data_IF_538386211883
#
_entry.id   IF_538386211883
#
_cell.length_a   1.000
_cell.length_b   1.000
_cell.length_c   1.000
_cell.angle_alpha   90.00
_cell.angle_beta   90.00
_cell.angle_gamma   90.00
#
_symmetry.space_group_name_H-M   'P 1'
#
loop_
_entity.id
_entity.type
_entity.pdbx_description
1 polymer ?
#
# COMPACT_ATOMS: atom_id res chain seq x y z
N UNK A 1 33.81 11.04 1.66
CA UNK A 1 32.60 12.50 2.46
C UNK A 1 31.56 11.11 3.01
N UNK A 2 30.95 10.81 4.49
CA UNK A 2 29.67 10.52 4.42
C UNK A 2 28.81 11.82 4.17
N UNK A 3 27.86 11.20 3.04
CA UNK A 3 27.26 12.13 2.57
C UNK A 3 25.87 12.57 3.51
N UNK A 4 25.60 13.58 4.15
CA UNK A 4 24.70 14.51 5.54
C UNK A 4 23.31 13.99 5.55
N UNK A 5 22.66 14.10 6.50
CA UNK A 5 21.46 14.03 6.79
C UNK A 5 20.92 15.12 6.78
N UNK A 6 19.52 15.82 5.92
CA UNK A 6 18.99 16.90 6.28
C UNK A 6 17.87 16.43 7.61
N UNK A 7 18.08 16.80 8.25
CA UNK A 7 16.84 15.96 9.64
C UNK A 7 16.13 17.56 10.18
N UNK A 8 14.60 16.93 9.87
CA UNK A 8 13.79 18.18 10.02
C UNK A 8 12.75 17.46 11.43
N UNK A 9 13.00 18.37 12.60
CA UNK A 9 12.89 17.78 14.40
C UNK A 9 14.01 17.04 14.63
N UNK A 10 13.80 16.76 15.94
CA UNK A 10 14.18 16.04 17.05
C UNK A 10 13.25 14.73 17.17
N UNK A 11 12.47 15.19 17.15
CA UNK A 11 11.60 13.92 18.21
C UNK A 11 10.88 14.78 19.35
N UNK A 12 10.61 16.42 18.79
CA UNK A 12 10.14 17.11 19.22
C UNK A 12 8.57 18.06 18.57
N UNK A 13 8.31 19.00 18.55
CA UNK A 13 7.39 19.37 17.68
C UNK A 13 8.12 20.85 17.23
N UNK A 14 9.40 20.63 17.38
CA UNK A 14 9.95 22.14 16.58
C UNK A 14 10.86 21.40 15.45
N UNK A 15 11.09 22.17 14.27
CA UNK A 15 11.91 22.08 13.58
C UNK A 15 10.87 22.07 12.11
N UNK A 16 10.88 22.88 11.04
CA UNK A 16 9.89 22.94 9.57
C UNK A 16 10.87 23.74 8.60
N UNK A 17 10.44 23.10 7.34
CA UNK A 17 10.62 23.36 6.12
C UNK A 17 10.07 23.30 5.03
N UNK A 18 9.79 24.61 4.14
CA UNK A 18 8.78 24.85 3.45
C UNK A 18 9.65 25.25 1.88
N UNK A 19 8.61 24.95 0.86
CA UNK A 19 9.30 24.83 -0.33
C UNK A 19 9.73 23.58 -0.83
N UNK A 20 10.28 23.41 -1.96
CA UNK A 20 11.23 22.08 -2.39
C UNK A 20 11.93 21.71 -2.05
N UNK A 21 12.69 20.40 -1.37
CA UNK A 21 13.91 19.70 -1.41
C UNK A 21 14.11 18.97 -2.42
N UNK A 22 15.53 19.14 -2.83
CA UNK A 22 16.72 18.11 -3.70
C UNK A 22 17.30 17.88 -2.54
N UNK A 23 17.22 16.18 -2.56
CA UNK A 23 17.44 15.46 -1.48
C UNK A 23 17.92 14.14 -2.36
N UNK A 24 19.65 14.96 -2.13
CA UNK A 24 20.62 13.74 -2.91
C UNK A 24 21.76 13.02 -1.89
N UNK A 25 21.35 13.04 -0.75
CA UNK A 25 21.51 11.58 0.18
C UNK A 25 20.87 11.21 1.53
N UNK A 26 20.08 11.83 2.23
CA UNK A 26 19.14 11.44 3.45
C UNK A 26 18.57 12.84 3.93
N UNK A 27 17.19 12.56 3.88
CA UNK A 27 16.28 13.18 4.05
C UNK A 27 15.70 12.65 5.38
N UNK A 28 15.53 13.05 6.81
CA UNK A 28 15.03 12.46 7.68
C UNK A 28 13.97 13.24 8.26
N UNK A 29 12.39 12.97 8.94
CA UNK A 29 11.52 13.84 9.48
C UNK A 29 11.57 13.10 10.60
N UNK A 30 11.10 13.63 12.35
CA UNK A 30 11.71 13.32 13.43
C UNK A 30 11.13 14.33 14.39
N UNK A 31 9.43 13.93 14.12
CA UNK A 31 8.53 14.90 14.76
C UNK A 31 7.14 13.95 15.41
N UNK A 32 6.96 14.85 16.58
CA UNK A 32 5.77 13.91 17.61
C UNK A 32 4.17 14.35 17.43
N UNK A 33 4.34 15.41 16.49
CA UNK A 33 3.18 15.68 15.91
C UNK A 33 2.65 15.61 14.74
N UNK A 34 1.94 15.66 14.28
CA UNK A 34 1.62 15.28 12.77
C UNK A 34 1.85 16.43 11.70
N UNK A 35 2.72 16.01 10.99
CA UNK A 35 3.18 17.12 9.68
C UNK A 35 2.49 16.88 8.43
N UNK A 36 1.88 17.88 7.73
CA UNK A 36 1.71 17.78 6.26
C UNK A 36 2.95 18.66 5.70
N UNK A 37 3.32 18.00 4.68
CA UNK A 37 4.26 18.73 4.24
C UNK A 37 3.75 18.79 2.39
N UNK A 38 3.83 19.67 1.88
CA UNK A 38 3.08 19.51 0.48
C UNK A 38 4.40 20.98 -0.41
N UNK A 39 5.73 20.26 0.00
CA UNK A 39 6.44 21.01 -1.19
C UNK A 39 7.10 19.57 -2.08
N UNK A 40 7.33 19.54 -3.21
CA UNK A 40 7.97 18.63 -3.72
C UNK A 40 9.21 17.75 -3.61
N UNK A 41 9.24 16.97 -2.93
CA UNK A 41 10.98 15.72 -2.83
C UNK A 41 11.23 15.62 -4.38
N UNK A 42 12.73 15.48 -4.21
CA UNK A 42 13.07 15.40 -6.04
C UNK A 42 14.79 14.55 -5.37
N UNK A 43 15.51 14.26 -6.28
CA UNK A 43 16.80 13.71 -6.12
C UNK A 43 16.71 12.17 -5.57
N UNK A 44 18.07 12.01 -5.60
CA UNK A 44 18.45 10.47 -5.37
C UNK A 44 18.35 9.87 -3.82
N UNK A 45 18.53 10.67 -2.73
CA UNK A 45 18.71 10.24 -1.24
C UNK A 45 17.89 9.85 -0.50
N UNK A 46 17.61 8.82 -0.01
CA UNK A 46 17.19 8.28 0.83
C UNK A 46 15.71 8.83 1.74
N UNK A 47 14.77 8.73 2.08
CA UNK A 47 13.62 9.32 3.03
C UNK A 47 13.42 8.53 3.91
N UNK A 48 13.73 8.97 5.61
CA UNK A 48 13.57 8.30 6.29
C UNK A 48 12.37 9.26 7.33
N UNK A 49 11.49 8.61 7.33
CA UNK A 49 9.96 8.91 8.61
C UNK A 49 10.50 8.16 9.88
N UNK A 50 10.60 8.86 10.96
CA UNK A 50 11.03 8.87 12.33
C UNK A 50 9.81 9.42 13.43
N UNK A 51 9.65 9.64 14.76
CA UNK A 51 8.77 9.91 15.26
C UNK A 51 7.22 9.03 15.10
N UNK A 52 6.52 9.19 16.20
CA UNK A 52 5.24 8.23 16.41
C UNK A 52 4.12 9.00 15.50
N UNK A 53 4.12 10.06 15.18
CA UNK A 53 2.63 10.69 14.37
C UNK A 53 3.03 10.33 13.13
N UNK A 54 1.90 11.23 12.25
CA UNK A 54 1.53 11.05 10.91
C UNK A 54 2.65 12.51 9.95
N UNK A 55 3.24 11.55 9.21
CA UNK A 55 3.94 12.62 8.31
C UNK A 55 3.01 12.14 6.67
N UNK A 56 2.16 13.24 6.21
CA UNK A 56 1.25 13.24 5.20
C UNK A 56 2.41 14.28 4.19
N UNK A 57 2.56 13.10 3.13
CA UNK A 57 3.60 13.92 1.81
C UNK A 57 2.13 14.29 0.84
N UNK A 58 1.82 15.55 0.50
CA UNK A 58 0.95 15.89 -0.64
C UNK A 58 1.14 16.54 -1.97
N UNK A 59 2.71 16.52 -2.07
CA UNK A 59 3.60 17.04 -2.78
C UNK A 59 3.80 15.51 -4.07
N UNK A 60 4.00 15.80 -5.06
CA UNK A 60 3.94 14.98 -6.27
C UNK A 60 5.28 14.66 -6.26
N UNK A 61 5.86 13.72 -5.14
CA UNK A 61 7.12 13.54 -4.79
C UNK A 61 8.18 12.58 -5.86
N UNK A 62 9.17 13.01 -6.68
CA UNK A 62 9.71 12.66 -7.61
C UNK A 62 11.61 12.22 -7.68
N UNK A 63 11.71 12.00 -5.70
CA UNK A 63 12.78 11.04 -5.30
C UNK A 63 12.78 9.70 -5.83
N UNK A 64 14.07 9.10 -5.69
CA UNK A 64 14.22 8.02 -6.41
C UNK A 64 14.58 7.31 -5.15
N UNK A 65 15.15 7.46 -4.41
CA UNK A 65 16.21 6.57 -3.09
C UNK A 65 14.82 5.70 -2.37
N UNK A 66 15.12 5.10 -1.56
CA UNK A 66 14.35 4.41 -0.78
C UNK A 66 13.87 5.16 0.92
N UNK A 67 12.51 4.63 0.39
CA UNK A 67 11.51 5.21 2.07
C UNK A 67 12.31 4.53 3.32
N UNK A 68 12.12 4.56 4.58
CA UNK A 68 12.45 4.10 5.71
C UNK A 68 11.25 4.54 6.51
N UNK A 69 10.25 4.11 6.92
CA UNK A 69 9.41 3.95 8.15
C UNK A 69 9.77 3.60 8.95
N UNK A 70 10.71 4.25 9.90
CA UNK A 70 11.07 3.37 11.39
C UNK A 70 9.86 3.38 12.31
N UNK A 71 8.63 4.42 12.47
CA UNK A 71 7.63 4.47 13.60
C UNK A 71 6.76 4.99 12.56
N UNK A 72 5.36 5.46 13.73
CA UNK A 72 4.59 6.37 13.13
C UNK A 72 3.74 5.87 11.74
N UNK A 73 2.94 6.82 11.41
CA UNK A 73 2.50 6.75 9.69
C UNK A 73 2.92 7.80 9.04
N UNK A 74 3.49 6.78 7.53
CA UNK A 74 3.74 7.64 6.28
C UNK A 74 2.16 7.87 5.58
N UNK A 75 1.85 8.48 4.97
CA UNK A 75 0.74 9.10 4.37
C UNK A 75 0.99 9.63 3.00
N UNK A 76 0.32 9.06 1.80
CA UNK A 76 0.79 9.93 0.65
C UNK A 76 -0.58 10.24 0.36
N UNK A 77 -1.05 11.52 -0.07
CA UNK A 77 -1.77 12.47 -0.21
C UNK A 77 -2.67 12.61 1.14
N UNK A 78 -3.47 13.47 0.45
CA UNK A 78 -4.50 14.19 1.74
C UNK A 78 -6.46 13.86 1.40
N UNK A 79 -6.03 12.87 0.36
CA UNK A 79 -7.62 12.57 0.05
C UNK A 79 -7.95 13.47 -1.79
N UNK A 80 -7.20 14.37 -1.83
CA UNK A 80 -6.48 14.52 -2.89
C UNK A 80 -6.37 13.83 -4.59
N UNK A 81 -6.20 14.84 -5.39
CA UNK A 81 -5.14 14.47 -6.39
C UNK A 81 -3.68 14.26 -6.49
N UNK A 82 -3.28 15.32 -5.64
CA UNK A 82 -1.70 15.24 -5.18
C UNK A 82 -0.94 14.46 -4.52
N UNK A 83 0.11 13.91 -4.53
CA UNK A 83 0.65 13.05 -3.46
C UNK A 83 1.49 11.81 -4.34
N UNK A 84 2.33 11.41 -4.53
CA UNK A 84 3.10 10.56 -5.14
C UNK A 84 4.48 10.21 -4.53
N UNK A 85 4.92 8.98 -4.46
CA UNK A 85 6.35 8.55 -4.49
C UNK A 85 6.75 7.27 -4.86
N UNK A 86 8.01 7.56 -5.27
CA UNK A 86 8.88 6.28 -5.52
C UNK A 86 9.66 5.50 -4.94
N UNK A 87 10.37 4.39 -5.42
CA UNK A 87 11.65 3.74 -4.76
C UNK A 87 11.09 2.78 -3.83
N UNK A 88 11.54 1.92 -3.18
CA UNK A 88 11.67 0.91 -2.24
C UNK A 88 11.04 1.45 -1.21
N UNK A 89 10.34 0.96 -0.03
CA UNK A 89 9.67 1.15 1.58
C UNK A 89 9.92 -0.04 1.95
N UNK A 90 10.86 0.48 3.37
CA UNK A 90 10.65 -0.50 4.61
C UNK A 90 9.96 0.21 5.49
N UNK A 91 8.89 -0.78 5.23
CA UNK A 91 7.77 -0.58 6.56
C UNK A 91 7.53 -0.66 7.70
N UNK A 92 8.17 -0.29 9.00
CA UNK A 92 7.65 -0.45 10.05
C UNK A 92 7.07 -0.28 11.02
N UNK A 93 6.13 0.60 10.32
CA UNK A 93 5.20 1.59 10.99
C UNK A 93 3.87 1.27 9.84
N UNK A 94 3.28 2.36 9.94
CA UNK A 94 2.10 2.49 9.28
C UNK A 94 2.21 3.27 7.83
N UNK A 95 1.79 2.66 6.52
CA UNK A 95 2.16 3.07 5.55
C UNK A 95 0.78 3.46 4.94
N UNK A 96 -0.16 4.46 4.76
CA UNK A 96 -1.26 5.02 4.18
C UNK A 96 -1.40 5.42 2.63
N UNK A 97 -1.90 5.08 2.02
CA UNK A 97 -2.24 5.74 0.73
C UNK A 97 -3.88 6.26 0.89
N UNK A 98 -3.79 7.67 0.68
CA UNK A 98 -5.11 8.47 0.76
C UNK A 98 -5.25 9.25 -0.55
N UNK A 99 -5.58 8.76 -1.86
CA UNK A 99 -5.90 9.49 -3.38
C UNK A 99 -7.30 9.09 -3.92
N UNK A 100 -7.88 10.36 -4.66
CA UNK A 100 -8.85 10.48 -4.60
C UNK A 100 -9.11 9.89 -6.26
N UNK A 101 -8.23 10.29 -7.04
CA UNK A 101 -7.53 9.54 -8.71
C UNK A 101 -6.61 8.29 -8.09
N UNK A 102 -6.26 7.58 -9.64
CA UNK A 102 -5.23 6.09 -9.73
C UNK A 102 -4.08 6.65 -9.71
N UNK A 103 -3.32 6.04 -8.34
CA UNK A 103 -1.90 5.81 -7.94
C UNK A 103 -1.11 4.63 -8.51
N UNK A 104 -0.58 4.38 -9.33
CA UNK A 104 0.32 2.85 -9.65
C UNK A 104 1.83 3.17 -8.63
N UNK A 105 2.12 2.13 -8.02
CA UNK A 105 2.97 2.05 -6.82
C UNK A 105 3.74 0.90 -7.21
N UNK A 106 5.06 1.08 -7.68
CA UNK A 106 5.98 -0.41 -8.47
C UNK A 106 7.42 -0.71 -7.38
N UNK A 107 6.92 0.14 -6.56
CA UNK A 107 8.07 -0.34 -5.21
C UNK A 107 7.94 -1.21 -4.68
N UNK A 108 8.73 -1.88 -3.98
CA UNK A 108 8.90 -3.07 -3.00
C UNK A 108 8.16 -2.37 -2.50
N UNK A 109 7.51 -2.80 -1.32
CA UNK A 109 6.81 -2.70 0.39
C UNK A 109 7.47 -3.76 1.20
N UNK A 110 8.29 -3.54 2.05
CA UNK A 110 8.67 -4.72 2.88
C UNK A 110 8.71 -4.54 4.12
N UNK A 111 9.02 -5.00 5.23
CA UNK A 111 8.84 -4.51 7.13
C UNK A 111 7.84 -5.33 7.38
N UNK A 112 8.09 -4.77 8.80
CA UNK A 112 6.53 -5.22 9.87
C UNK A 112 5.24 -4.70 9.89
N UNK A 113 5.01 -3.12 9.03
CA UNK A 113 4.59 -2.28 9.15
C UNK A 113 3.39 -3.05 8.57
N UNK A 114 2.17 -2.09 8.98
CA UNK A 114 0.55 -2.40 8.49
C UNK A 114 0.46 -1.04 6.33
N UNK A 115 -0.11 -1.34 6.09
CA UNK A 115 -0.40 -1.05 5.06
C UNK A 115 -2.18 -0.31 4.62
N UNK A 116 -2.21 0.68 4.56
CA UNK A 116 -3.60 1.29 4.60
C UNK A 116 -4.21 1.75 3.45
N UNK A 117 -4.97 1.39 2.46
CA UNK A 117 -5.78 1.79 1.49
C UNK A 117 -6.77 2.86 2.01
N UNK A 118 -6.82 3.95 1.90
CA UNK A 118 -7.39 4.98 2.54
C UNK A 118 -8.39 6.01 1.89
N UNK A 119 -8.19 6.43 0.82
CA UNK A 119 -8.62 7.15 0.10
C UNK A 119 -9.63 6.76 -1.50
N UNK A 120 -10.09 7.57 -1.58
CA UNK A 120 -11.52 6.67 -2.37
C UNK A 120 -11.13 6.71 -4.21
N UNK A 121 -10.10 6.74 -4.28
CA UNK A 121 -9.30 6.53 -5.64
C UNK A 121 -9.04 4.85 -5.98
N UNK A 122 -8.31 4.51 -6.76
CA UNK A 122 -7.56 3.28 -6.87
C UNK A 122 -6.08 3.04 -6.52
N UNK A 123 -5.86 2.24 -6.29
CA UNK A 123 -4.25 1.74 -5.81
C UNK A 123 -3.72 0.83 -6.10
N UNK A 124 -2.73 0.77 -7.34
CA UNK A 124 -2.73 -0.64 -7.70
C UNK A 124 -1.16 -1.12 -7.51
N UNK A 125 -1.13 -1.70 -6.74
CA UNK A 125 0.21 -2.40 -6.63
C UNK A 125 0.78 -3.21 -7.43
N UNK A 126 2.04 -3.35 -8.32
CA UNK A 126 2.83 -3.73 -9.06
C UNK A 126 3.84 -4.26 -8.87
N UNK A 127 4.49 -4.22 -7.77
CA UNK A 127 5.71 -4.34 -6.70
C UNK A 127 5.04 -5.54 -5.73
N UNK A 128 6.04 -6.92 -6.33
CA UNK A 128 6.35 -7.75 -5.22
C UNK A 128 6.91 -7.86 -4.31
N UNK A 129 5.77 -7.24 -2.92
CA UNK A 129 5.63 -6.91 -1.90
C UNK A 129 5.96 -7.88 -0.47
N UNK A 130 6.81 -7.75 0.22
CA UNK A 130 7.26 -8.84 1.03
C UNK A 130 6.74 -8.43 2.82
N UNK A 131 6.08 -7.14 2.97
CA UNK A 131 5.90 -6.62 4.25
C UNK A 131 4.87 -7.88 4.92
N UNK A 132 5.20 -8.00 6.40
CA UNK A 132 4.03 -8.70 6.79
C UNK A 132 3.20 -8.53 8.04
N UNK A 133 2.78 -6.87 7.80
CA UNK A 133 1.75 -6.25 8.80
C UNK A 133 0.65 -6.62 7.45
N UNK A 134 -0.67 -6.24 8.18
CA UNK A 134 -2.08 -6.38 7.69
C UNK A 134 -2.51 -4.92 6.62
N UNK A 135 -3.32 -5.92 5.63
CA UNK A 135 -3.72 -4.85 4.63
C UNK A 135 -4.91 -4.29 4.98
N UNK A 136 -5.05 -2.78 5.45
CA UNK A 136 -6.69 -2.40 5.19
C UNK A 136 -7.30 -1.35 4.33
N UNK A 137 -8.37 -1.88 3.62
CA UNK A 137 -8.94 -1.41 2.56
C UNK A 137 -10.29 -0.42 3.05
N UNK A 138 -9.93 1.17 3.72
CA UNK A 138 -11.28 1.36 4.01
C UNK A 138 -11.69 2.40 2.69
N UNK A 139 -11.51 2.58 1.67
CA UNK A 139 -12.60 3.47 0.62
C UNK A 139 -11.64 2.67 -0.61
N UNK A 140 -12.41 3.20 -1.48
CA UNK A 140 -12.04 2.78 -3.43
C UNK A 140 -11.72 1.40 -3.33
N UNK A 141 -10.53 1.37 -4.12
CA UNK A 141 -10.24 -0.19 -4.94
C UNK A 141 -8.24 -0.20 -4.21
N UNK A 142 -8.24 -1.27 -3.72
CA UNK A 142 -6.97 -1.95 -4.15
C UNK A 142 -6.99 -2.64 -5.40
N UNK A 143 -6.00 -2.61 -6.22
CA UNK A 143 -5.73 -3.68 -7.53
C UNK A 143 -4.23 -4.56 -7.06
N UNK A 144 -4.43 -5.48 -7.08
CA UNK A 144 -2.86 -6.59 -6.36
C UNK A 144 -2.79 -6.85 -7.98
N UNK A 145 -1.76 -6.30 -8.45
CA UNK A 145 -0.72 -6.47 -9.67
C UNK A 145 -1.19 -6.02 -10.86
N UNK A 146 -0.93 -6.09 -11.76
CA UNK A 146 -1.49 -5.52 -13.14
C UNK A 146 -1.29 -6.48 -14.78
N UNK A 147 -0.22 -7.82 -14.40
CA UNK A 147 0.48 -8.64 -15.22
C UNK A 147 0.86 -9.92 -14.92
N UNK A 148 1.99 -10.32 -14.53
CA UNK A 148 2.70 -11.17 -13.41
C UNK A 148 3.23 -10.76 -12.25
N UNK A 149 3.41 -9.73 -11.79
CA UNK A 149 4.21 -9.33 -10.85
C UNK A 149 2.97 -8.12 -10.20
N UNK A 150 3.54 -8.45 -8.60
CA UNK A 150 1.62 -7.60 -7.57
C UNK A 150 1.59 -8.70 -6.80
N UNK A 151 2.09 -8.48 -5.24
CA UNK A 151 1.43 -8.94 -4.41
C UNK A 151 0.74 -8.11 -3.07
N UNK A 152 0.40 -8.69 -2.25
CA UNK A 152 -0.20 -8.31 -0.58
C UNK A 152 0.32 -9.66 -0.20
N UNK A 153 0.60 -9.08 1.33
CA UNK A 153 1.07 -10.37 2.38
C UNK A 153 0.31 -10.09 3.86
N UNK A 154 0.23 -10.83 4.67
CA UNK A 154 -0.42 -10.84 6.00
C UNK A 154 -2.52 -11.16 5.64
N UNK A 155 -3.01 -10.49 6.44
CA UNK A 155 -4.27 -10.42 6.37
C UNK A 155 -4.79 -9.13 5.58
N UNK A 156 -6.41 -9.50 4.99
CA UNK A 156 -6.53 -8.04 4.31
C UNK A 156 -8.26 -7.90 5.33
N UNK A 157 -8.00 -6.58 5.71
CA UNK A 157 -9.42 -5.90 6.24
C UNK A 157 -10.36 -5.15 5.03
N UNK A 158 -10.84 -5.84 4.36
CA UNK A 158 -11.54 -5.30 2.82
C UNK A 158 -13.19 -4.46 3.66
N UNK A 159 -12.85 -3.46 3.41
CA UNK A 159 -14.12 -2.76 3.81
C UNK A 159 -14.69 -1.92 2.60
N UNK A 160 -14.27 -2.15 1.36
CA UNK A 160 -14.80 -1.63 -0.10
C UNK A 160 -14.17 -2.10 -0.92
N UNK A 161 -13.58 -2.22 -2.03
CA UNK A 161 -13.00 -3.21 -3.16
C UNK A 161 -11.71 -3.64 -3.23
N UNK A 162 -11.71 -5.25 -3.08
CA UNK A 162 -10.29 -5.83 -3.32
C UNK A 162 -10.22 -6.33 -4.84
N UNK A 163 -9.66 -6.04 -5.79
CA UNK A 163 -9.07 -6.82 -7.05
C UNK A 163 -8.06 -7.17 -7.19
N UNK A 164 -7.77 -8.66 -7.43
CA UNK A 164 -6.94 -9.45 -8.22
C UNK A 164 -6.66 -9.45 -9.70
N UNK A 165 -5.92 -8.56 -10.07
CA UNK A 165 -5.16 -8.86 -11.64
C UNK A 165 -3.77 -8.95 -12.02
N UNK A 166 -3.97 -10.16 -12.02
CA UNK A 166 -2.96 -11.32 -12.01
C UNK A 166 -3.16 -12.26 -12.94
N UNK A 167 -2.43 -12.14 -14.18
CA UNK A 167 -2.69 -12.95 -15.73
C UNK A 167 -1.51 -14.06 -15.24
N UNK A 168 -1.00 -14.52 -13.93
CA UNK A 168 -0.89 -15.99 -13.99
C UNK A 168 -1.44 -16.39 -13.10
N UNK A 169 -0.71 -17.43 -11.94
CA UNK A 169 -1.40 -18.13 -10.80
C UNK A 169 -0.86 -17.13 -9.82
N UNK A 170 -1.27 -17.19 -8.85
CA UNK A 170 -1.38 -16.43 -7.50
C UNK A 170 -2.15 -17.21 -6.48
N UNK A 171 -1.68 -18.17 -5.60
CA UNK A 171 -1.92 -18.06 -4.02
C UNK A 171 -1.59 -17.22 -3.22
N UNK A 172 -2.62 -16.83 -2.51
CA UNK A 172 -2.84 -15.50 -1.30
C UNK A 172 -3.45 -16.66 0.24
N UNK A 173 -2.78 -16.55 0.44
CA UNK A 173 -2.64 -17.46 1.80
C UNK A 173 -3.41 -16.54 3.27
N UNK A 174 -3.89 -15.15 3.06
CA UNK A 174 -3.86 -14.78 4.18
C UNK A 174 -5.67 -14.43 4.20
N UNK A 175 -6.08 -14.48 5.76
CA UNK A 175 -7.46 -14.39 5.79
C UNK A 175 -7.84 -12.83 5.26
N UNK A 176 -9.00 -12.69 4.09
CA UNK A 176 -9.46 -11.83 3.73
C UNK A 176 -10.99 -11.81 4.54
N UNK A 177 -10.99 -10.27 5.19
CA UNK A 177 -12.23 -10.09 6.34
C UNK A 177 -12.84 -8.90 5.83
N UNK A 178 -14.09 -8.27 6.33
CA UNK A 178 -14.86 -7.14 6.16
C UNK A 178 -16.29 -6.84 5.10
N UNK A 179 -16.74 -5.83 5.55
CA UNK A 179 -17.83 -5.72 4.17
C UNK A 179 -17.54 -5.66 2.87
N UNK A 180 -16.48 -5.49 2.27
CA UNK A 180 -15.70 -5.00 1.01
C UNK A 180 -16.46 -6.45 -0.02
N UNK A 181 -16.40 -6.18 -1.22
CA UNK A 181 -16.80 -7.06 -2.47
C UNK A 181 -15.04 -7.47 -2.62
N UNK A 182 -14.86 -8.88 -3.37
CA UNK A 182 -13.55 -9.72 -3.80
C UNK A 182 -14.08 -9.40 -5.49
N UNK A 183 -12.88 -9.02 -6.31
CA UNK A 183 -12.93 -9.55 -8.14
C UNK A 183 -11.77 -9.74 -8.23
N UNK A 184 -11.99 -11.00 -9.04
CA UNK A 184 -11.10 -11.66 -9.65
C UNK A 184 -11.20 -11.20 -11.04
N UNK A 185 -10.08 -10.03 -11.70
CA UNK A 185 -10.28 -9.75 -12.84
C UNK A 185 -9.45 -9.84 -13.78
N UNK A 186 -8.22 -10.88 -13.74
CA UNK A 186 -7.49 -11.24 -15.15
C UNK A 186 -7.76 -12.57 -15.05
N UNK A 187 -7.12 -12.96 -16.72
CA UNK A 187 -7.25 -14.81 -16.57
C UNK A 187 -6.42 -15.48 -15.87
N UNK A 188 -5.66 -15.32 -14.53
CA UNK A 188 -4.70 -16.35 -14.03
C UNK A 188 -5.49 -17.20 -12.98
N UNK A 189 -5.09 -18.10 -12.54
CA UNK A 189 -5.45 -18.35 -11.39
C UNK A 189 -5.57 -18.28 -10.14
N UNK A 190 -6.69 -17.25 -9.22
CA UNK A 190 -6.56 -17.00 -7.92
C UNK A 190 -6.94 -18.00 -7.40
N UNK A 191 -6.21 -18.68 -6.12
CA UNK A 191 -5.99 -19.30 -5.28
C UNK A 191 -6.23 -18.93 -3.86
N UNK A 192 -7.56 -19.32 -2.87
CA UNK A 192 -7.59 -18.68 -1.47
C UNK A 192 -7.44 -19.63 -1.49
N UNK A 193 -6.32 -20.00 -0.02
CA UNK A 193 -6.19 -20.98 0.79
C UNK A 193 -6.72 -20.78 2.09
N UNK A 194 -6.86 -19.15 2.69
CA UNK A 194 -7.45 -18.52 3.87
C UNK A 194 -8.87 -18.62 4.14
N UNK A 195 -9.83 -19.34 5.53
CA UNK A 195 -11.07 -18.58 5.91
C UNK A 195 -11.43 -17.90 5.45
N UNK A 196 -11.78 -16.82 4.41
CA UNK A 196 -12.49 -16.02 4.31
C UNK A 196 -13.41 -15.76 4.88
N UNK A 197 -14.00 -14.16 4.86
CA UNK A 197 -15.06 -14.14 6.04
C UNK A 197 -15.53 -12.89 5.51
N UNK A 198 -14.84 -11.96 4.25
CA UNK A 198 -16.14 -10.74 3.87
C UNK A 198 -17.30 -11.36 3.74
N UNK A 199 -18.00 -10.38 3.39
CA UNK A 199 -19.31 -10.54 2.94
C UNK A 199 -20.00 -9.57 1.79
N UNK A 200 -19.22 -8.82 1.36
CA UNK A 200 -19.48 -8.33 -0.14
C UNK A 200 -19.78 -8.95 -0.99
N UNK A 201 -19.48 -10.02 -1.16
CA UNK A 201 -19.78 -10.80 -2.15
C UNK A 201 -17.97 -10.72 -3.53
N UNK A 202 -18.15 -12.01 -4.19
CA UNK A 202 -16.99 -12.14 -4.77
C UNK A 202 -17.75 -11.92 -6.40
N UNK A 203 -16.98 -11.20 -7.30
CA UNK A 203 -17.33 -11.61 -8.60
C UNK A 203 -15.90 -12.44 -9.37
N UNK A 204 -16.13 -13.10 -10.66
CA UNK A 204 -15.17 -13.61 -10.99
C UNK A 204 -15.32 -12.82 -12.77
N UNK A 205 -14.57 -11.91 -13.17
CA UNK A 205 -14.74 -11.24 -14.02
C UNK A 205 -13.80 -11.99 -14.93
N UNK A 206 -12.75 -12.57 -15.02
CA UNK A 206 -12.22 -13.54 -15.86
C UNK A 206 -11.45 -14.51 -15.14
N UNK A 207 -10.72 -15.47 -15.80
CA UNK A 207 -9.66 -16.86 -15.11
C UNK A 207 -10.81 -17.56 -14.48
N UNK A 208 -9.87 -17.79 -13.30
CA UNK A 208 -10.19 -18.72 -12.14
C UNK A 208 -10.14 -18.22 -10.65
N UNK A 209 -11.41 -18.80 -10.06
CA UNK A 209 -11.24 -18.06 -8.26
C UNK A 209 -11.22 -20.01 -8.20
N UNK A 210 -10.04 -20.77 -7.40
CA UNK A 210 -10.19 -21.85 -6.40
C UNK A 210 -10.02 -21.34 -5.13
N UNK A 211 -10.55 -21.98 -4.49
CA UNK A 211 -10.73 -22.00 -3.22
C UNK A 211 -9.98 -23.68 -2.46
N UNK A 212 -8.85 -23.77 -1.79
CA UNK A 212 -8.49 -24.58 -0.89
C UNK A 212 -7.45 -24.79 -2.23
N UNK A 213 -6.29 -25.79 -1.56
CA UNK A 213 -4.95 -26.38 -2.66
C UNK A 213 -4.92 -27.57 -1.90
N UNK A 214 -6.02 -28.30 -1.90
CA UNK A 214 -5.99 -30.01 -1.33
C UNK A 214 -5.96 -29.69 0.34
N UNK A 215 -6.19 -28.94 1.14
CA UNK A 215 -5.79 -28.54 2.58
C UNK A 215 -7.17 -28.65 3.37
N UNK A 216 -7.79 -28.51 4.48
CA UNK A 216 -8.55 -28.37 4.93
C UNK A 216 -9.35 -27.00 5.38
N UNK A 217 -8.52 -26.07 4.69
CA UNK A 217 -8.67 -24.35 4.80
C UNK A 217 -9.07 -23.86 3.25
N UNK A 218 -9.62 -22.81 3.87
CA UNK A 218 -10.06 -22.23 2.32
C UNK A 218 -11.95 -22.32 2.42
N UNK A 219 -12.23 -20.76 2.23
CA UNK A 219 -13.77 -20.52 1.89
C UNK A 219 -13.75 -19.48 1.75
N UNK A 220 -14.89 -18.53 1.01
CA UNK A 220 -15.47 -17.18 0.51
C UNK A 220 -16.73 -17.34 1.31
N UNK A 221 -17.38 -16.63 1.66
CA UNK A 221 -19.07 -16.22 1.91
C UNK A 221 -19.95 -14.89 1.51
N UNK A 222 -20.48 -15.72 1.00
CA UNK A 222 -21.79 -14.60 0.00
C UNK A 222 -21.79 -15.07 -1.17
N UNK A 223 -22.54 -14.00 -2.24
CA UNK A 223 -22.87 -14.72 -3.37
C UNK A 223 -21.56 -14.70 -4.02
N UNK A 224 -21.65 -15.47 -5.36
CA UNK A 224 -20.45 -15.52 -6.34
C UNK A 224 -20.91 -15.30 -8.25
N UNK A 225 -20.54 -14.42 -8.34
CA UNK A 225 -21.41 -14.06 -9.82
C UNK A 225 -19.74 -14.26 -10.62
N UNK A 226 -20.22 -15.08 -11.06
CA UNK A 226 -18.99 -16.03 -12.21
C UNK A 226 -19.12 -15.35 -13.80
N UNK A 227 -18.82 -14.63 -14.44
CA UNK A 227 -18.50 -14.00 -15.47
C UNK A 227 -17.83 -13.95 -16.75
N UNK A 228 -16.64 -14.89 -16.15
CA UNK A 228 -16.03 -15.86 -16.82
C UNK A 228 -16.49 -16.49 -18.31
N UNK A 229 -16.51 -16.05 -18.89
CA UNK A 229 -17.04 -16.85 -20.54
C UNK A 229 -15.73 -18.10 -20.73
#
# INVERSE_FOLDING_TARGET
MSAGTLQIGNGGTTGSVVGDIINNSALSFNRSDALTYDGVISGSGSLVKTGNDVLTLTGDNTFTGDTTISAGTLQVGNGGTTGAMAGNIINNGSLSFNRSNTLVYGGVISGSGSLAKAGNGVLILTGDHTFTGDTTISAGTLVVGNNTTGSVVGNIINNSTLVFNRSDALTYGGVISGSGSLNQAAIGVLTLTGDNTFTGGTTISAGTLQIGNGGTTGSVVGDITNNSA
#
